data_IF_518981750505
#
_entry.id   IF_518981750505
#
_cell.length_a   1.000
_cell.length_b   1.000
_cell.length_c   1.000
_cell.angle_alpha   90.00
_cell.angle_beta   90.00
_cell.angle_gamma   90.00
#
_symmetry.space_group_name_H-M   'P 1'
#
loop_
_entity.id
_entity.type
_entity.pdbx_description
1 polymer ?
#
# COMPACT_ATOMS: atom_id res chain seq x y z
N UNK A 1 7.55 1.19 -12.90
CA UNK A 1 7.58 0.48 -11.79
C UNK A 1 8.38 -0.99 -12.18
N UNK A 2 8.72 -1.27 -13.01
CA UNK A 2 9.69 -2.65 -13.46
C UNK A 2 10.95 -2.60 -12.51
N UNK A 3 11.69 -1.42 -12.86
CA UNK A 3 12.82 -1.12 -12.52
C UNK A 3 13.04 -1.37 -11.01
N UNK A 4 11.58 -1.18 -10.32
CA UNK A 4 11.75 -1.41 -8.64
C UNK A 4 12.08 -2.80 -8.04
N UNK A 5 13.97 -2.59 -7.79
CA UNK A 5 14.06 -3.74 -7.03
C UNK A 5 13.12 -4.52 -5.79
N UNK A 6 13.12 -5.63 -5.92
CA UNK A 6 12.50 -6.32 -4.75
C UNK A 6 13.23 -6.24 -3.17
N UNK A 7 12.56 -6.26 -1.98
CA UNK A 7 13.48 -6.63 -0.48
C UNK A 7 14.64 -7.66 -1.01
N UNK A 8 15.82 -7.83 -0.61
CA UNK A 8 16.59 -8.79 -0.55
C UNK A 8 16.60 -9.96 0.13
N UNK A 9 16.06 -9.57 1.18
CA UNK A 9 15.68 -9.97 2.85
C UNK A 9 14.35 -10.37 3.07
N UNK A 10 13.35 -10.67 2.60
CA UNK A 10 12.00 -10.59 3.07
C UNK A 10 11.58 -11.38 3.87
N UNK A 11 11.33 -10.48 4.87
CA UNK A 11 10.91 -11.59 6.79
C UNK A 11 9.37 -11.58 6.71
N UNK A 12 9.33 -12.69 6.53
CA UNK A 12 8.06 -13.54 6.51
C UNK A 12 6.85 -13.34 7.70
N UNK A 13 7.58 -12.93 9.22
CA UNK A 13 6.89 -12.33 9.79
C UNK A 13 6.44 -11.23 9.85
N UNK A 14 6.57 -10.66 8.61
CA UNK A 14 5.84 -9.00 8.23
C UNK A 14 5.50 -9.48 7.09
N UNK A 15 4.86 -10.81 6.66
CA UNK A 15 4.15 -10.86 5.14
C UNK A 15 4.80 -9.89 4.53
N UNK A 16 6.68 -9.47 4.13
CA UNK A 16 7.34 -9.17 3.13
C UNK A 16 7.38 -9.92 1.94
N UNK A 17 6.41 -8.94 0.90
CA UNK A 17 6.54 -9.36 -0.30
C UNK A 17 6.50 -7.97 -1.46
N UNK A 18 7.12 -7.73 -2.37
CA UNK A 18 7.27 -6.98 -3.04
C UNK A 18 6.12 -6.77 -4.53
N UNK A 19 4.91 -5.91 -4.11
CA UNK A 19 3.34 -5.79 -4.74
C UNK A 19 4.29 -6.09 -6.39
N UNK A 20 3.78 -6.70 -7.17
CA UNK A 20 3.61 -6.56 -8.43
C UNK A 20 3.62 -5.50 -9.27
N UNK A 21 4.92 -4.50 -10.41
CA UNK A 21 4.72 -4.02 -11.18
C UNK A 21 3.13 -3.63 -11.80
N UNK A 22 2.64 -5.03 -12.24
CA UNK A 22 1.57 -4.75 -12.99
C UNK A 22 0.50 -4.28 -11.83
N UNK A 23 0.29 -4.66 -10.79
CA UNK A 23 -0.70 -4.90 -9.72
C UNK A 23 -0.55 -3.39 -8.65
N UNK A 24 0.97 -2.55 -8.65
CA UNK A 24 0.69 -1.14 -8.56
C UNK A 24 0.34 -0.31 -8.97
N UNK A 25 0.82 -0.96 -10.48
CA UNK A 25 0.60 -0.04 -12.01
C UNK A 25 -0.97 -0.05 -12.07
N UNK A 26 -1.58 -0.59 -11.67
CA UNK A 26 -3.07 -0.72 -11.96
C UNK A 26 -3.78 -0.18 -10.83
N UNK A 27 -3.52 0.00 -9.82
CA UNK A 27 -4.06 0.71 -8.32
C UNK A 27 -3.61 1.74 -8.54
N UNK A 28 -2.55 2.44 -8.96
CA UNK A 28 -2.13 3.90 -9.18
C UNK A 28 -2.90 4.32 -9.93
N UNK A 29 -2.80 3.66 -11.12
CA UNK A 29 -3.97 4.02 -12.41
C UNK A 29 -5.62 4.56 -12.06
N UNK A 30 -5.98 3.27 -10.97
CA UNK A 30 -7.02 3.92 -10.88
C UNK A 30 -7.21 4.90 -9.58
N UNK A 31 -5.92 5.11 -9.07
CA UNK A 31 -6.41 6.47 -7.91
C UNK A 31 -6.21 7.47 -9.20
N UNK A 32 -4.87 7.68 -10.16
CA UNK A 32 -5.10 9.00 -10.80
C UNK A 32 -6.20 8.56 -12.13
N UNK A 33 -6.02 8.39 -12.64
CA UNK A 33 -6.76 8.40 -13.91
C UNK A 33 -8.30 8.12 -13.91
N UNK A 34 -8.71 7.52 -12.62
CA UNK A 34 -10.15 7.58 -13.03
C UNK A 34 -10.78 8.13 -11.92
N UNK A 35 -10.11 8.59 -10.60
CA UNK A 35 -9.75 9.63 -9.18
C UNK A 35 -9.84 11.05 -9.17
N UNK A 36 -8.38 11.00 -9.85
CA UNK A 36 -7.70 12.19 -9.56
C UNK A 36 -6.86 13.13 -8.31
N UNK A 37 -7.05 11.47 -7.46
CA UNK A 37 -6.62 11.64 -6.13
C UNK A 37 -5.02 11.32 -5.72
N UNK A 38 -4.10 11.27 -6.55
CA UNK A 38 -2.96 11.75 -6.59
C UNK A 38 -1.78 13.19 -7.15
N UNK A 39 -2.58 13.67 -8.47
CA UNK A 39 -1.62 14.56 -9.17
C UNK A 39 -1.88 15.83 -7.91
N UNK A 40 -1.03 16.58 -7.69
CA UNK A 40 -0.85 17.81 -6.69
C UNK A 40 -1.74 17.51 -4.99
N UNK A 41 -1.23 16.37 -4.83
CA UNK A 41 -2.08 15.60 -3.66
C UNK A 41 -0.54 15.45 -2.70
N UNK A 42 -0.95 15.11 -1.28
CA UNK A 42 -0.02 14.59 -0.24
C UNK A 42 -0.43 13.52 -0.31
N UNK A 43 0.41 12.82 -0.41
CA UNK A 43 0.77 11.07 -0.32
C UNK A 43 1.31 10.41 0.88
N UNK A 44 0.34 9.24 1.61
CA UNK A 44 1.24 8.66 2.41
C UNK A 44 0.98 7.67 2.19
N UNK A 45 2.37 6.61 1.82
CA UNK A 45 2.15 4.96 1.91
C UNK A 45 2.67 4.22 2.32
N UNK A 46 1.53 3.37 3.89
CA UNK A 46 1.53 2.70 4.84
C UNK A 46 2.55 1.32 4.09
N UNK A 47 3.29 0.73 5.38
CA UNK A 47 4.15 -0.17 4.79
C UNK A 47 4.41 -0.27 3.25
N UNK A 48 5.53 0.54 2.91
CA UNK A 48 6.01 1.26 1.41
C UNK A 48 6.64 0.04 1.38
N UNK A 49 7.23 -0.73 2.04
CA UNK A 49 8.19 -1.91 1.31
C UNK A 49 9.52 -0.97 0.62
N UNK A 50 9.42 -1.76 -0.38
CA UNK A 50 10.68 -1.19 -1.61
C UNK A 50 10.34 -0.22 -2.44
N UNK A 51 9.18 0.58 -1.78
CA UNK A 51 9.01 2.11 -2.44
C UNK A 51 7.56 1.72 -3.64
N UNK A 52 7.53 0.97 -4.06
CA UNK A 52 6.93 0.61 -5.47
C UNK A 52 5.50 1.65 -5.60
N UNK A 53 4.73 1.95 -4.91
CA UNK A 53 3.29 2.70 -4.70
C UNK A 53 4.07 4.45 -4.63
N UNK A 54 4.51 4.42 -3.39
CA UNK A 54 5.42 5.77 -3.09
C UNK A 54 6.09 6.28 -4.25
N UNK A 55 6.78 5.59 -5.04
CA UNK A 55 7.67 5.66 -6.50
C UNK A 55 6.59 6.42 -7.34
N UNK A 56 5.50 5.35 -7.34
CA UNK A 56 4.62 5.44 -8.98
C UNK A 56 4.04 7.02 -8.35
N UNK A 57 3.33 6.84 -6.92
CA UNK A 57 2.46 8.51 -6.83
C UNK A 57 3.06 9.95 -7.00
N UNK A 58 4.57 9.60 -6.74
CA UNK A 58 5.90 10.60 -7.21
C UNK A 58 5.37 10.72 -8.72
N UNK A 59 5.63 9.57 -9.43
CA UNK A 59 5.67 10.09 -11.11
C UNK A 59 4.10 10.37 -11.94
N UNK A 60 3.60 10.07 -11.05
CA UNK A 60 1.72 10.28 -11.34
C UNK A 60 1.87 11.59 -10.72
N UNK A 61 2.97 12.86 -10.67
CA UNK A 61 2.49 14.16 -10.28
C UNK A 61 2.07 14.72 -8.10
N UNK A 62 2.32 13.19 -7.74
CA UNK A 62 1.92 13.98 -5.96
C UNK A 62 2.88 14.89 -5.86
N UNK A 63 2.18 16.19 -4.93
CA UNK A 63 2.97 17.30 -4.62
C UNK A 63 3.85 16.98 -3.46
N UNK A 64 3.81 15.65 -2.68
CA UNK A 64 4.37 15.45 -1.27
C UNK A 64 3.78 13.73 -1.19
N UNK A 65 4.82 12.95 -0.72
CA UNK A 65 5.00 11.91 -0.88
C UNK A 65 5.94 11.08 0.43
N UNK A 66 5.18 10.75 1.37
CA UNK A 66 5.80 9.42 2.60
C UNK A 66 6.26 8.15 2.34
N UNK A 67 6.40 7.26 2.58
CA UNK A 67 6.36 6.24 2.61
C UNK A 67 7.03 6.02 3.71
N UNK A 68 6.73 5.29 4.92
CA UNK A 68 6.60 4.55 6.06
C UNK A 68 6.69 3.24 5.68
N UNK A 69 8.09 2.35 6.53
CA UNK A 69 7.86 0.71 6.79
C UNK A 69 8.55 0.61 8.07
N UNK A 70 8.30 -0.40 9.04
CA UNK A 70 9.20 -0.69 10.24
C UNK A 70 10.49 -1.45 9.91
N UNK A 71 10.96 -1.85 8.87
CA UNK A 71 11.90 -2.51 8.48
C UNK A 71 12.98 -1.10 7.50
N UNK A 72 13.85 -0.98 8.37
CA UNK A 72 15.13 0.25 7.51
C UNK A 72 15.69 -0.75 6.52
N UNK A 73 16.39 -2.18 6.19
CA UNK A 73 16.20 -2.27 5.07
C UNK A 73 15.45 -2.27 4.26
N UNK A 74 14.09 -2.58 4.12
CA UNK A 74 12.90 -2.09 3.10
C UNK A 74 13.36 -0.27 2.60
N UNK A 75 13.12 0.13 3.58
CA UNK A 75 13.55 1.80 3.51
C UNK A 75 15.04 1.75 3.06
N UNK A 76 16.09 1.49 2.97
CA UNK A 76 17.22 1.46 2.09
C UNK A 76 17.03 1.09 0.93
N UNK A 77 16.26 -0.33 0.53
CA UNK A 77 15.83 -0.16 -0.66
C UNK A 77 15.07 0.75 -1.59
N UNK A 78 13.64 1.29 -0.63
CA UNK A 78 12.99 2.18 -1.45
C UNK A 78 13.74 3.68 -1.60
N UNK A 79 14.74 3.89 -0.45
CA UNK A 79 15.56 5.42 -0.88
C UNK A 79 16.18 4.78 -2.42
N UNK A 80 17.08 4.05 -2.55
CA UNK A 80 18.02 3.72 -3.70
C UNK A 80 17.09 3.44 -5.29
N UNK A 81 16.07 2.62 -4.93
CA UNK A 81 14.34 2.56 -6.06
C UNK A 81 14.29 3.90 -6.50
N UNK A 82 14.24 4.65 -5.57
CA UNK A 82 13.62 6.07 -5.97
C UNK A 82 14.88 6.75 -6.87
N UNK A 83 16.19 6.87 -6.22
CA UNK A 83 16.52 7.16 -7.09
C UNK A 83 17.35 6.59 -8.37
N UNK A 84 16.94 5.34 -8.18
CA UNK A 84 17.70 4.62 -9.36
C UNK A 84 16.59 4.94 -10.68
N UNK A 85 15.29 5.80 -10.15
CA UNK A 85 14.19 5.49 -11.31
C UNK A 85 14.26 7.54 -11.35
N UNK A 86 15.25 8.22 -10.90
CA UNK A 86 15.05 9.67 -11.05
C UNK A 86 14.21 10.43 -10.17
N UNK A 87 13.44 9.84 -9.16
CA UNK A 87 12.65 10.00 -8.26
C UNK A 87 13.44 10.84 -6.91
N UNK A 88 13.40 11.73 -6.75
CA UNK A 88 13.89 12.36 -5.50
C UNK A 88 12.63 13.54 -4.47
N UNK A 89 12.79 13.61 -3.19
CA UNK A 89 11.99 14.03 -2.78
C UNK A 89 10.61 13.55 -1.98
N UNK A 90 10.86 12.00 -2.04
CA UNK A 90 10.08 11.41 -1.10
C UNK A 90 10.65 11.06 0.68
N UNK A 91 9.63 11.46 1.18
CA UNK A 91 10.22 11.14 2.70
C UNK A 91 10.18 9.62 2.95
N UNK A 92 11.23 8.89 3.23
CA UNK A 92 11.54 7.63 3.60
C UNK A 92 11.49 7.55 5.40
N UNK A 93 10.54 6.71 5.77
CA UNK A 93 10.71 7.13 7.28
C UNK A 93 10.80 5.62 7.88
N UNK A 94 11.54 5.03 8.87
CA UNK A 94 11.70 3.65 9.33
C UNK A 94 11.17 4.25 10.26
N UNK A 95 9.89 3.65 10.56
CA UNK A 95 9.12 3.46 11.71
C UNK A 95 7.79 2.57 11.66
N UNK A 96 6.99 2.89 13.01
CA UNK A 96 5.90 1.39 13.00
C UNK A 96 4.79 2.88 12.60
N UNK A 97 3.65 1.97 11.97
CA UNK A 97 2.76 3.35 11.70
C UNK A 97 1.68 3.89 12.66
N UNK A 98 1.71 3.50 13.95
CA UNK A 98 1.23 3.97 14.76
C UNK A 98 1.68 4.98 15.34
N UNK A 99 2.67 4.91 14.74
CA UNK A 99 3.75 6.63 15.86
C UNK A 99 3.66 7.69 14.71
N UNK A 100 3.17 7.34 13.30
CA UNK A 100 2.81 8.31 11.95
C UNK A 100 1.60 9.58 12.21
N UNK A 101 1.77 10.63 12.48
CA UNK A 101 1.19 11.87 12.85
C UNK A 101 0.63 12.84 11.40
N UNK A 102 -0.31 13.69 11.17
CA UNK A 102 -0.47 14.35 10.13
C UNK A 102 -1.83 14.11 9.86
N UNK A 103 -2.02 14.91 8.50
CA UNK A 103 -3.32 14.70 7.79
C UNK A 103 -2.87 14.47 6.20
N UNK A 104 -3.40 13.65 5.64
CA UNK A 104 -2.53 13.45 4.08
C UNK A 104 -4.18 13.53 2.91
N UNK A 105 -4.19 14.27 1.68
CA UNK A 105 -5.22 13.97 1.06
C UNK A 105 -5.29 12.69 0.51
N UNK A 106 -4.22 12.12 0.52
CA UNK A 106 -4.32 9.79 0.16
C UNK A 106 -3.69 9.54 1.07
N UNK A 107 -3.72 8.35 1.11
CA UNK A 107 -3.33 7.39 1.58
C UNK A 107 -3.55 6.14 0.86
N UNK A 108 -2.44 5.10 0.12
CA UNK A 108 -2.14 4.36 -0.54
C UNK A 108 -1.51 3.48 0.72
N UNK A 109 -1.99 1.68 0.67
CA UNK A 109 -1.48 1.06 1.39
C UNK A 109 -1.48 -0.38 0.79
N UNK A 110 -0.66 -1.14 0.41
CA UNK A 110 -0.87 -2.77 0.61
C UNK A 110 -0.15 -3.42 1.63
N UNK A 111 -1.28 -3.33 2.74
CA UNK A 111 -1.26 -3.79 4.29
C UNK A 111 -0.60 -5.61 4.01
N UNK A 112 -0.47 -5.96 5.22
CA UNK A 112 0.18 -7.31 5.46
C UNK A 112 -1.22 -8.29 5.50
N UNK A 113 -1.46 -9.08 5.09
CA UNK A 113 -2.81 -9.61 4.56
C UNK A 113 -3.41 -10.53 6.23
N UNK A 114 -2.69 -10.72 7.22
CA UNK A 114 -2.96 -11.01 8.70
C UNK A 114 -2.63 -12.65 8.40
N UNK A 115 -2.05 -13.39 7.50
CA UNK A 115 -1.93 -14.56 8.08
C UNK A 115 -0.89 -15.21 8.86
N UNK A 116 0.48 -13.73 9.75
CA UNK A 116 1.50 -14.30 10.55
C UNK A 116 0.87 -13.77 11.46
N UNK A 117 0.13 -12.08 11.15
CA UNK A 117 -0.06 -11.74 12.52
C UNK A 117 -1.60 -11.10 12.35
N UNK A 118 -2.27 -11.42 12.89
CA UNK A 118 -3.89 -11.53 12.89
C UNK A 118 -4.17 -10.24 13.02
N UNK A 119 -5.59 -9.31 12.41
CA UNK A 119 -5.57 -7.80 12.71
C UNK A 119 -4.74 -6.95 12.38
N UNK A 120 -3.43 -7.27 11.76
CA UNK A 120 -2.85 -6.47 11.30
C UNK A 120 -3.14 -5.03 10.18
N UNK A 121 -4.10 -6.10 9.24
CA UNK A 121 -4.63 -5.34 8.08
C UNK A 121 -5.91 -4.57 8.73
N UNK A 122 -6.32 -5.19 9.90
CA UNK A 122 -7.20 -3.97 10.55
C UNK A 122 -6.13 -2.54 10.90
N UNK A 123 -5.71 -2.85 11.77
CA UNK A 123 -4.68 -1.88 12.75
C UNK A 123 -4.39 -0.91 11.03
N UNK A 124 -3.49 -1.10 10.16
CA UNK A 124 -3.21 -0.59 9.29
C UNK A 124 -4.49 0.32 8.44
N UNK A 125 -5.45 -0.52 8.15
CA UNK A 125 -6.72 0.14 7.41
C UNK A 125 -7.36 1.56 9.24
N UNK A 126 -7.44 1.06 9.92
CA UNK A 126 -7.79 2.06 10.84
C UNK A 126 -6.63 3.37 11.26
N UNK A 127 -5.82 2.89 10.90
CA UNK A 127 -4.20 4.54 10.50
C UNK A 127 -4.76 4.80 9.34
N UNK A 128 -4.75 4.25 8.28
CA UNK A 128 -4.93 4.76 7.13
C UNK A 128 -6.31 5.98 7.31
N UNK A 129 -7.51 5.38 7.77
CA UNK A 129 -8.73 6.19 7.88
C UNK A 129 -8.10 7.65 8.56
N UNK A 130 -7.62 7.16 9.88
CA UNK A 130 -7.12 8.62 10.79
C UNK A 130 -6.12 9.55 9.91
N UNK A 131 -5.59 8.95 9.21
CA UNK A 131 -4.30 10.15 8.22
C UNK A 131 -5.13 10.71 7.24
N UNK A 132 -6.15 9.84 6.59
CA UNK A 132 -6.20 10.04 5.08
C UNK A 132 -7.75 10.59 4.55
N UNK A 133 -7.96 11.71 3.99
CA UNK A 133 -9.00 11.84 3.18
C UNK A 133 -9.57 10.99 2.47
N UNK A 134 -8.77 10.35 1.50
CA UNK A 134 -8.90 9.64 0.52
C UNK A 134 -7.94 8.04 0.75
N UNK A 135 -8.64 6.82 0.65
CA UNK A 135 -7.61 5.95 1.23
C UNK A 135 -7.88 4.79 0.04
N UNK A 136 -6.42 4.35 -0.58
CA UNK A 136 -6.68 3.07 -1.45
C UNK A 136 -5.79 1.94 -0.65
N UNK A 137 -7.03 1.19 0.07
CA UNK A 137 -6.59 -0.26 0.71
C UNK A 137 -6.93 -1.46 0.19
N UNK A 138 -5.43 -2.22 -0.05
CA UNK A 138 -5.23 -3.99 -1.14
C UNK A 138 -5.72 -4.80 0.50
N UNK A 139 -6.84 -5.34 -0.02
CA UNK A 139 -6.99 -6.58 1.03
C UNK A 139 -7.22 -8.08 0.22
N UNK A 140 -6.93 -8.72 0.47
CA UNK A 140 -7.35 -10.43 0.55
C UNK A 140 -9.03 -10.47 -0.06
N UNK A 141 -9.26 -10.91 -1.04
CA UNK A 141 -11.08 -10.66 -1.48
C UNK A 141 -11.29 -12.42 -0.90
N UNK A 142 -12.19 -11.63 -0.41
CA UNK A 142 -13.14 -12.60 0.49
C UNK A 142 -14.02 -11.90 1.06
N UNK A 143 -15.25 -13.10 0.95
CA UNK A 143 -16.85 -12.47 1.31
C UNK A 143 -16.72 -11.85 3.15
N UNK A 144 -16.20 -12.30 3.53
CA UNK A 144 -16.60 -12.51 5.28
C UNK A 144 -15.67 -11.12 5.65
N UNK A 145 -14.51 -10.90 5.17
CA UNK A 145 -13.49 -9.60 4.84
C UNK A 145 -14.11 -8.40 4.63
N UNK A 146 -14.88 -8.68 3.02
CA UNK A 146 -15.39 -7.49 2.81
C UNK A 146 -16.81 -6.83 3.92
N UNK A 147 -17.66 -7.82 4.32
CA UNK A 147 -18.86 -6.90 5.12
C UNK A 147 -17.80 -6.44 6.68
N UNK A 148 -16.67 -7.54 7.16
CA UNK A 148 -15.72 -6.44 8.17
C UNK A 148 -15.45 -4.92 7.73
N UNK A 149 -14.78 -5.05 6.73
CA UNK A 149 -13.77 -3.63 6.01
C UNK A 149 -15.37 -2.74 6.47
N UNK A 150 -15.97 -3.15 5.26
CA UNK A 150 -17.03 -2.32 5.28
C UNK A 150 -17.91 -1.83 6.40
N UNK A 151 -18.27 -2.33 7.54
CA UNK A 151 -18.44 -2.40 9.48
C UNK A 151 -17.05 -1.39 9.75
N UNK A 152 -15.66 -1.81 9.16
CA UNK A 152 -14.82 -0.85 10.20
C UNK A 152 -14.60 0.79 9.97
N UNK A 153 -14.82 0.54 8.33
CA UNK A 153 -14.46 2.11 7.55
C UNK A 153 -15.97 2.96 8.52
N UNK A 154 -17.02 2.28 8.08
CA UNK A 154 -18.47 3.18 9.12
C UNK A 154 -17.97 3.45 10.41
N UNK A 155 -17.73 2.70 11.03
CA UNK A 155 -17.25 2.47 12.70
C UNK A 155 -16.43 3.63 12.51
N UNK A 156 -15.71 3.89 12.09
CA UNK A 156 -14.66 5.24 11.77
C UNK A 156 -15.11 6.53 11.22
N UNK A 157 -16.10 6.81 10.78
CA UNK A 157 -16.81 7.72 9.65
C UNK A 157 -16.35 7.68 8.43
N UNK A 158 -15.96 6.86 7.80
CA UNK A 158 -15.82 7.01 6.68
C UNK A 158 -16.51 6.31 5.59
N UNK A 159 -16.62 6.01 4.25
CA UNK A 159 -17.27 4.70 3.44
C UNK A 159 -16.70 4.72 2.32
N UNK A 160 -17.11 3.19 2.17
CA UNK A 160 -16.20 2.82 1.22
C UNK A 160 -17.32 3.12 -0.31
N UNK A 161 -16.62 3.86 -0.94
CA UNK A 161 -17.34 4.49 -2.48
C UNK A 161 -16.81 3.64 -3.69
N UNK A 162 -15.85 2.75 -3.65
CA UNK A 162 -15.63 1.94 -4.49
C UNK A 162 -15.01 0.77 -4.15
N UNK A 163 -15.19 -0.29 -4.44
CA UNK A 163 -14.43 -1.25 -4.80
C UNK A 163 -13.83 -2.31 -6.26
N UNK A 164 -12.63 -2.35 -6.73
CA UNK A 164 -11.95 -2.94 -7.65
C UNK A 164 -11.77 -4.00 -7.27
N UNK A 165 -12.05 -5.50 -7.93
CA UNK A 165 -11.11 -6.74 -7.88
C UNK A 165 -10.38 -7.02 -8.60
N UNK A 166 -9.44 -7.63 -8.01
CA UNK A 166 -7.95 -7.40 -9.19
C UNK A 166 -7.47 -8.93 -8.81
N UNK A 167 -6.45 -9.62 -9.74
CA UNK A 167 -5.76 -10.80 -9.28
C UNK A 167 -4.27 -10.23 -9.28
N UNK A 168 -3.67 -10.52 -8.76
CA UNK A 168 -2.11 -10.37 -8.11
C UNK A 168 -1.31 -11.49 -8.10
N UNK A 169 -0.27 -11.67 -9.09
CA UNK A 169 0.72 -12.56 -9.14
C UNK A 169 1.92 -12.44 -8.27
N UNK A 170 1.88 -12.68 -7.28
CA UNK A 170 3.25 -13.09 -6.69
C UNK A 170 4.15 -13.73 -6.76
N UNK A 171 4.92 -13.31 -7.13
CA UNK A 171 6.59 -14.40 -7.46
C UNK A 171 6.76 -15.06 -5.96
N UNK A 172 7.40 -16.30 -6.51
CA UNK A 172 7.93 -17.03 -5.03
C UNK A 172 8.86 -16.49 -4.48
N UNK A 173 8.26 -15.77 -3.37
CA UNK A 173 9.76 -14.83 -1.81
C UNK A 173 10.06 -15.66 -1.38
N UNK A 174 9.43 -16.88 -0.79
CA UNK A 174 10.02 -17.59 -0.25
C UNK A 174 10.17 -19.13 -0.42
N UNK A 175 11.43 -19.98 -0.11
CA UNK A 175 12.17 -21.44 -0.63
C UNK A 175 10.69 -22.34 -0.47
N UNK A 176 9.54 -22.01 0.39
CA UNK A 176 8.63 -23.10 0.53
C UNK A 176 7.40 -22.82 -0.73
N UNK A 177 7.88 -21.55 -1.48
CA UNK A 177 6.55 -21.71 -2.56
C UNK A 177 7.16 -22.39 -4.03
N UNK A 178 6.11 -23.60 -4.11
CA UNK A 178 6.43 -24.83 -5.14
C UNK A 178 6.22 -24.03 -6.60
N UNK A 179 5.31 -23.24 -6.51
CA UNK A 179 4.69 -22.97 -7.51
C UNK A 179 5.33 -21.71 -8.19
N UNK A 180 5.78 -21.69 -9.26
CA UNK A 180 6.41 -19.98 -10.00
C UNK A 180 5.46 -19.22 -10.00
N UNK A 181 4.13 -18.99 -9.99
CA UNK A 181 3.25 -17.60 -10.01
C UNK A 181 2.15 -18.02 -9.06
N UNK A 182 2.28 -17.42 -7.45
CA UNK A 182 0.90 -17.90 -7.12
C UNK A 182 -0.19 -16.79 -7.25
N UNK A 183 -1.29 -17.08 -8.12
CA UNK A 183 -2.51 -15.99 -8.14
C UNK A 183 -3.51 -16.14 -6.82
N UNK A 184 -3.46 -14.49 -6.18
CA UNK A 184 -4.25 -14.06 -5.20
C UNK A 184 -5.23 -13.65 -5.96
N UNK A 185 -6.39 -13.67 -5.28
CA UNK A 185 -7.98 -12.41 -6.23
C UNK A 185 -7.93 -11.54 -4.58
N UNK A 186 -7.83 -10.27 -4.79
CA UNK A 186 -7.37 -8.97 -3.84
C UNK A 186 -8.55 -7.85 -4.39
N UNK A 187 -9.17 -7.52 -3.52
CA UNK A 187 -10.34 -6.49 -3.73
C UNK A 187 -9.33 -5.02 -3.25
N UNK A 188 -9.11 -3.93 -3.83
CA UNK A 188 -8.45 -2.80 -3.52
C UNK A 188 -9.88 -1.62 -3.48
N UNK A 189 -10.28 -1.43 -2.37
CA UNK A 189 -11.15 -0.40 -1.82
C UNK A 189 -10.69 1.50 -1.71
N UNK A 190 -11.50 1.84 -2.09
CA UNK A 190 -11.30 3.42 -2.12
C UNK A 190 -12.18 3.91 -0.86
N UNK A 191 -11.86 3.88 -0.16
CA UNK A 191 -12.33 4.79 1.07
C UNK A 191 -12.20 6.50 0.94
N UNK A 192 -13.51 6.83 1.86
CA UNK A 192 -13.37 8.74 1.91
C UNK A 192 -13.96 8.93 3.12
N UNK A 193 -12.75 9.24 4.09
CA UNK A 193 -12.78 9.68 5.51
C UNK A 193 -13.73 10.86 5.39
N UNK A 194 -14.97 11.16 6.56
CA UNK A 194 -15.31 12.22 6.77
C UNK A 194 -14.50 12.99 8.18
N UNK A 195 -13.43 13.63 7.88
CA UNK A 195 -12.42 14.17 8.97
C UNK A 195 -12.92 15.55 8.72
#
# INVERSE_FOLDING_TARGET
LEGVRPHPNPKEALEQYTIPARAAAEILFIAQAIHGDLEGKSVADLGCGTGRLSIGAALLGAEFVVGVDIDPEAIAVAARNGESVGIRGIQWVVSDISALRGEFDTVIQNPPFGVRRRGADREFLEKAIELGRVIYSLHKSDPDSRGFIKRLVEKHGGAVTHLYQMDMYIPPTFDFHVERRHRVAVDLYRVVSRA
#
